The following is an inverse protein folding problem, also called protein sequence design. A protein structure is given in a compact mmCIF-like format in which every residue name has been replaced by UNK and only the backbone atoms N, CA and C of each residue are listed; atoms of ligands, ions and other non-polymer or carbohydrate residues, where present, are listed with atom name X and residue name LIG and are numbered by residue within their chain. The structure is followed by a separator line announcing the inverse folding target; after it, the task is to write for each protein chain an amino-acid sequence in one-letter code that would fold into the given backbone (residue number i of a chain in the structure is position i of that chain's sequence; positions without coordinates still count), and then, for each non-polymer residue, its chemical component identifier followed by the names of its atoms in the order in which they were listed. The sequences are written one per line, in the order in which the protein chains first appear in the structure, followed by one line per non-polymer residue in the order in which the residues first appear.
data_IF_226911567458
#
_entry.id   IF_226911567458
#
_cell.length_a   1.000
_cell.length_b   1.000
_cell.length_c   1.000
_cell.angle_alpha   90.00
_cell.angle_beta   90.00
_cell.angle_gamma   90.00
#
_symmetry.space_group_name_H-M   'P 1'
#
loop_
_entity.id
_entity.type
_entity.pdbx_description
1 polymer ?
#
# COMPACT_ATOMS: atom_id res chain seq x y z
N UNK A 1 6.42 1.93 6.40
CA UNK A 1 6.83 1.41 4.76
C UNK A 1 5.36 1.16 4.47
N UNK A 2 5.39 -0.16 4.72
CA UNK A 2 3.91 -0.95 3.50
C UNK A 2 2.86 0.13 3.55
N UNK A 3 1.78 0.17 4.37
CA UNK A 3 0.71 0.95 4.52
C UNK A 3 0.92 2.74 3.48
N UNK A 4 2.22 3.07 4.15
CA UNK A 4 2.13 4.58 3.60
C UNK A 4 2.57 4.11 1.83
N UNK A 5 3.18 3.33 1.62
CA UNK A 5 3.70 2.91 0.39
C UNK A 5 2.50 2.69 -0.44
N UNK A 6 1.78 1.67 -0.17
CA UNK A 6 0.62 1.21 -0.52
C UNK A 6 -0.35 2.85 -0.73
N UNK A 7 -0.76 3.38 0.23
CA UNK A 7 -1.24 4.90 -0.13
C UNK A 7 -0.73 5.53 -1.27
N UNK A 8 0.39 6.02 -1.18
CA UNK A 8 0.71 6.79 -1.91
C UNK A 8 0.82 6.17 -3.47
N UNK A 9 1.25 4.72 -3.68
CA UNK A 9 0.61 4.32 -5.15
C UNK A 9 -0.56 4.70 -5.49
N UNK A 10 -1.58 3.74 -4.48
CA UNK A 10 -2.93 4.03 -4.90
C UNK A 10 -3.03 6.04 -5.12
N UNK A 11 -2.66 6.96 -4.67
CA UNK A 11 -3.04 8.22 -4.87
C UNK A 11 -2.45 8.66 -6.60
N UNK A 12 -1.35 7.89 -6.56
CA UNK A 12 -0.75 7.93 -7.57
C UNK A 12 -1.28 7.68 -8.97
N UNK A 13 -2.01 6.09 -9.17
CA UNK A 13 -2.99 5.74 -9.36
C UNK A 13 -3.90 6.44 -9.98
N UNK A 14 -4.86 6.78 -8.80
CA UNK A 14 -5.74 7.82 -9.22
C UNK A 14 -5.30 9.03 -9.94
N UNK A 15 -4.27 10.04 -9.41
CA UNK A 15 -3.84 11.39 -10.17
C UNK A 15 -3.73 10.77 -11.74
N UNK A 16 -2.84 9.97 -11.82
CA UNK A 16 -2.28 9.94 -13.28
C UNK A 16 -2.92 8.93 -14.17
N UNK A 17 -3.51 7.59 -13.85
CA UNK A 17 -4.20 6.59 -14.26
C UNK A 17 -5.52 6.61 -14.46
N UNK A 18 -5.80 7.60 -13.67
CA UNK A 18 -7.77 7.22 -13.70
C UNK A 18 -8.10 6.14 -13.01
N UNK A 19 -7.58 5.20 -12.65
CA UNK A 19 -7.81 4.15 -12.06
C UNK A 19 -8.72 3.92 -10.81
N UNK A 20 -10.23 3.30 -11.28
CA UNK A 20 -11.38 3.10 -10.35
C UNK A 20 -12.23 1.91 -10.32
N UNK A 21 -10.98 0.78 -10.82
CA UNK A 21 -11.52 -0.45 -10.12
C UNK A 21 -11.54 -1.20 -9.28
N UNK A 22 -11.64 -1.91 -8.25
CA UNK A 22 -11.42 -2.83 -6.84
C UNK A 22 -9.76 -3.58 -7.41
N UNK A 23 -9.63 -4.09 -8.91
CA UNK A 23 -8.36 -4.81 -9.08
C UNK A 23 -7.22 -3.83 -9.43
N UNK A 24 -7.78 -2.34 -9.68
CA UNK A 24 -6.56 -1.23 -10.19
C UNK A 24 -6.46 -0.77 -8.95
N UNK A 25 -6.83 -0.73 -7.75
CA UNK A 25 -6.96 -0.29 -6.58
C UNK A 25 -5.93 -1.80 -5.68
N UNK A 26 -6.14 -2.68 -5.89
CA UNK A 26 -5.68 -3.70 -5.48
C UNK A 26 -4.21 -3.85 -6.03
N UNK A 27 -4.07 -3.64 -7.25
CA UNK A 27 -2.54 -3.75 -7.63
C UNK A 27 -1.58 -2.22 -7.53
N UNK A 28 -2.15 -1.22 -7.41
CA UNK A 28 -1.42 -0.21 -7.08
C UNK A 28 -1.08 -0.14 -5.63
N UNK A 29 -2.19 -0.04 -4.53
CA UNK A 29 -2.00 -0.34 -3.25
C UNK A 29 -0.68 -1.23 -2.99
N UNK A 30 -0.76 -2.90 -3.84
CA UNK A 30 -0.08 -3.94 -3.27
C UNK A 30 1.67 -3.58 -4.30
N UNK A 31 1.22 -2.93 -5.10
CA UNK A 31 2.44 -2.38 -5.73
C UNK A 31 3.52 -1.35 -4.78
N UNK A 32 2.49 -0.61 -4.15
CA UNK A 32 3.33 0.50 -3.28
C UNK A 32 3.47 -0.35 -2.37
N UNK A 33 2.96 -1.20 -1.46
CA UNK A 33 3.15 -1.77 -0.62
C UNK A 33 4.28 -2.49 -0.14
N UNK A 34 4.26 -3.62 -1.75
CA UNK A 34 5.90 -4.32 -1.74
C UNK A 34 7.00 -2.94 -2.12
N UNK A 35 6.84 -2.31 -2.94
CA UNK A 35 7.79 -0.86 -2.35
C UNK A 35 8.46 -0.17 -1.45
N UNK A 36 7.40 -0.23 -0.49
CA UNK A 36 7.73 0.52 1.01
C UNK A 36 8.26 -0.42 1.30
N UNK A 37 8.04 -1.58 1.48
CA UNK A 37 8.64 -2.59 2.02
C UNK A 37 10.13 -2.88 1.77
N UNK A 38 10.34 -2.95 0.51
CA UNK A 38 11.49 -3.18 0.35
C UNK A 38 12.67 -2.15 0.05
N UNK A 39 12.20 -1.19 0.15
CA UNK A 39 13.17 0.27 0.70
C UNK A 39 13.32 0.25 2.10
N UNK A 40 12.17 -0.20 3.06
CA UNK A 40 12.53 -0.30 4.21
C UNK A 40 13.37 -1.31 4.69
N UNK A 41 13.08 -2.41 3.82
CA UNK A 41 14.06 -3.45 4.45
C UNK A 41 15.63 -3.42 3.55
N UNK A 42 16.17 -2.82 2.69
CA UNK A 42 16.89 -2.38 1.79
C UNK A 42 17.84 -1.27 2.34
N UNK A 43 17.33 -0.42 3.26
CA UNK A 43 18.05 0.92 3.74
C UNK A 43 18.39 0.19 5.25
N UNK A 44 17.45 -0.17 5.98
CA UNK A 44 17.92 -1.59 6.87
C UNK A 44 18.89 -2.37 6.88
N UNK A 45 19.04 -2.75 5.68
CA UNK A 45 20.30 -3.66 5.58
C UNK A 45 21.84 -2.78 5.38
N UNK A 46 21.56 -2.08 4.37
CA UNK A 46 22.16 -1.23 4.16
C UNK A 46 23.14 -0.15 5.46
N UNK A 47 22.74 0.28 6.57
CA UNK A 47 23.37 0.63 7.35
C UNK A 47 23.99 -0.73 8.69
N UNK A 48 24.34 -1.62 8.15
CA UNK A 48 25.29 -1.76 9.10
C UNK A 48 24.85 -3.36 9.81
N UNK A 49 24.80 -3.37 10.90
CA UNK A 49 24.24 -4.64 11.84
C UNK A 49 22.55 -4.46 11.74
N UNK A 50 21.81 -5.23 11.39
CA UNK A 50 20.35 -5.29 11.98
C UNK A 50 19.98 -5.18 13.16
N UNK A 51 19.61 -3.79 13.09
CA UNK A 51 19.40 -3.28 14.91
C UNK A 51 17.58 -2.92 14.14
N UNK A 52 16.41 -3.37 14.91
CA UNK A 52 15.23 -3.32 14.68
C UNK A 52 14.75 -2.40 14.77
N UNK A 53 15.67 -1.20 15.95
CA UNK A 53 15.14 0.08 16.00
C UNK A 53 15.40 1.08 14.61
N UNK A 54 16.96 0.76 13.59
CA UNK A 54 16.50 1.25 12.45
C UNK A 54 15.23 0.84 11.17
N UNK A 55 15.34 -0.21 11.31
CA UNK A 55 14.14 -0.64 10.59
C UNK A 55 12.82 -0.03 10.89
N UNK A 56 12.73 0.19 12.21
CA UNK A 56 11.17 1.05 12.50
C UNK A 56 11.63 2.51 12.13
N UNK A 57 12.76 2.87 12.32
CA UNK A 57 13.25 4.72 11.89
C UNK A 57 13.16 4.71 10.81
N UNK A 58 13.40 3.66 9.67
CA UNK A 58 13.56 3.95 8.37
C UNK A 58 12.16 3.95 7.95
N UNK A 59 11.43 2.93 8.65
CA UNK A 59 10.01 2.68 8.85
C UNK A 59 8.82 4.05 8.66
N UNK A 60 9.10 5.09 10.07
CA UNK A 60 8.59 5.87 10.22
C UNK A 60 9.18 7.11 8.89
N UNK A 61 10.57 7.46 8.97
CA UNK A 61 10.73 8.21 7.52
C UNK A 61 10.57 8.16 6.31
N UNK A 62 10.15 6.60 5.75
CA UNK A 62 9.30 6.92 4.72
C UNK A 62 7.84 6.84 4.82
N UNK A 63 7.67 6.67 6.02
CA UNK A 63 5.68 6.85 6.30
C UNK A 63 5.59 8.19 5.68
N UNK A 64 6.35 9.29 6.27
CA UNK A 64 6.05 10.59 6.50
C UNK A 64 6.63 11.37 5.47
N UNK A 65 7.22 10.84 4.34
CA UNK A 65 7.49 11.21 3.03
C UNK A 65 6.49 10.68 2.54
N UNK A 66 6.24 9.24 2.15
CA UNK A 66 5.03 8.53 1.36
C UNK A 66 3.70 9.90 1.67
N UNK A 67 3.61 9.89 2.94
CA UNK A 67 2.50 10.52 3.63
C UNK A 67 2.26 11.82 3.46
N UNK A 68 3.29 12.78 3.87
CA UNK A 68 3.58 14.09 2.86
C UNK A 68 3.67 13.98 1.40
N UNK A 69 4.09 13.41 0.59
CA UNK A 69 3.15 13.40 -1.34
C UNK A 69 2.43 13.05 -1.55
N UNK A 70 1.29 11.96 -0.41
CA UNK A 70 0.17 11.70 -0.81
C UNK A 70 -0.61 12.89 -0.16
N UNK A 71 -0.37 13.43 0.71
CA UNK A 71 -1.11 14.91 0.74
C UNK A 71 -0.95 15.94 -0.19
N UNK A 72 0.09 16.46 -0.06
CA UNK A 72 0.35 17.09 -1.38
C UNK A 72 -0.69 16.67 -2.94
N UNK A 73 -0.60 15.44 -3.08
CA UNK A 73 -0.95 15.20 -4.73
C UNK A 73 -2.85 15.09 -3.72
N UNK A 74 -3.06 14.80 -2.87
CA UNK A 74 -4.90 14.97 -2.29
C UNK A 74 -5.21 15.89 -2.40
N UNK A 75 -4.72 16.67 -2.13
CA UNK A 75 -5.05 18.17 -1.36
C UNK A 75 -4.75 19.30 -3.08
N UNK A 76 -4.35 18.86 -3.58
CA UNK A 76 -4.23 19.20 -5.42
C UNK A 76 -5.45 19.18 -6.51
N UNK A 77 -5.95 17.68 -5.67
CA UNK A 77 -7.07 17.57 -6.63
C UNK A 77 -8.47 16.63 -5.90
N UNK A 78 -9.44 17.61 -5.85
CA UNK A 78 -10.90 17.20 -5.07
C UNK A 78 -11.47 15.49 -5.10
N UNK A 79 -11.49 15.72 -6.96
CA UNK A 79 -12.03 14.29 -7.14
C UNK A 79 -11.14 12.96 -6.52
N UNK A 80 -10.14 12.82 -6.92
CA UNK A 80 -8.81 12.38 -6.16
C UNK A 80 -9.03 12.31 -4.99
N UNK A 81 -9.53 12.99 -3.75
CA UNK A 81 -9.33 13.01 -2.90
C UNK A 81 -10.75 12.52 -2.14
N UNK A 82 -12.01 13.03 -2.61
CA UNK A 82 -13.17 12.22 -2.74
C UNK A 82 -13.17 10.23 -2.88
N UNK A 83 -12.20 10.07 -3.81
CA UNK A 83 -12.09 8.67 -4.30
C UNK A 83 -11.09 7.92 -3.02
N UNK A 84 -10.28 8.81 -2.59
CA UNK A 84 -9.15 7.65 -1.66
C UNK A 84 -10.11 7.99 -0.43
N UNK A 85 -10.79 8.82 0.09
CA UNK A 85 -11.48 8.81 1.27
C UNK A 85 -12.25 7.69 1.46
N UNK A 86 -13.30 7.46 0.25
CA UNK A 86 -13.95 6.27 0.29
C UNK A 86 -12.94 4.72 0.21
N UNK A 87 -12.40 5.07 -0.05
CA UNK A 87 -11.36 3.78 -0.05
C UNK A 87 -10.76 3.64 1.26
N UNK A 88 -9.92 4.85 1.95
CA UNK A 88 -9.42 4.74 3.56
C UNK A 88 -10.44 4.42 4.20
N UNK A 89 -11.75 4.86 4.24
CA UNK A 89 -12.64 4.72 5.56
C UNK A 89 -13.12 3.18 5.53
N UNK A 90 -12.66 2.40 4.47
CA UNK A 90 -13.08 1.38 4.37
C UNK A 90 -14.66 0.55 4.60
N UNK A 91 -15.16 0.72 2.96
CA UNK A 91 -16.47 0.25 3.51
C UNK A 91 -17.13 -1.18 2.59
N UNK A 92 -17.41 -1.81 3.52
CA UNK A 92 -18.12 -3.13 2.80
C UNK A 92 -19.89 -2.57 2.04
N UNK A 93 -20.14 -1.47 1.99
CA UNK A 93 -21.25 -1.18 1.21
C UNK A 93 -21.31 -1.39 -0.41
N UNK A 94 -20.07 -1.49 -0.77
CA UNK A 94 -19.70 -1.53 -2.05
C UNK A 94 -18.94 -3.16 -2.56
N UNK A 95 -18.77 -3.67 -1.52
CA UNK A 95 -17.93 -5.27 -1.16
C UNK A 95 -19.12 -6.04 -2.41
N UNK A 96 -18.63 -6.41 -3.51
CA UNK A 96 -19.58 -7.99 -3.97
C UNK A 96 -19.17 -8.37 -4.31
N UNK A 97 -19.41 -9.73 -4.75
CA UNK A 97 -19.05 -10.95 -4.62
C UNK A 97 -17.97 -11.20 -5.71
N UNK A 98 -18.37 -10.44 -7.06
CA UNK A 98 -17.09 -10.60 -7.78
C UNK A 98 -16.03 -10.22 -7.25
N UNK A 99 -15.44 -8.72 -6.51
CA UNK A 99 -14.38 -8.57 -5.88
C UNK A 99 -14.23 -9.40 -4.84
N UNK A 100 -14.47 -9.95 -4.02
CA UNK A 100 -13.87 -11.01 -3.26
C UNK A 100 -13.55 -11.90 -4.12
N UNK A 101 -14.10 -12.50 -5.14
CA UNK A 101 -13.32 -13.80 -5.95
C UNK A 101 -12.22 -13.36 -6.42
N UNK A 102 -12.15 -11.92 -6.90
CA UNK A 102 -10.98 -11.64 -8.02
C UNK A 102 -9.57 -11.23 -6.54
N UNK A 103 -9.93 -11.22 -5.28
CA UNK A 103 -8.99 -11.06 -4.25
C UNK A 103 -8.86 -12.29 -3.58
N UNK A 104 -9.34 -13.11 -3.98
CA UNK A 104 -9.12 -14.26 -3.11
C UNK A 104 -8.08 -14.84 -3.30
N UNK A 105 -7.74 -15.45 -5.22
CA UNK A 105 -6.67 -16.25 -5.70
C UNK A 105 -5.03 -15.38 -4.45
N UNK A 106 -5.06 -14.14 -4.64
CA UNK A 106 -3.87 -13.24 -3.61
C UNK A 106 -3.67 -13.76 -2.50
N UNK A 107 -4.74 -13.57 -1.86
CA UNK A 107 -4.84 -13.80 -0.19
C UNK A 107 -4.72 -15.29 -0.15
N UNK A 108 -5.31 -16.32 -0.73
CA UNK A 108 -4.98 -17.92 -0.56
C UNK A 108 -3.02 -18.24 -1.11
N UNK A 109 -2.96 -17.53 -1.86
CA UNK A 109 -1.51 -17.44 -2.62
C UNK A 109 -0.78 -16.86 -1.23
N UNK A 110 -0.97 -16.33 -0.38
CA UNK A 110 -0.51 -15.34 0.49
C UNK A 110 -0.18 -15.93 1.91
N UNK A 111 -1.35 -16.88 2.29
CA UNK A 111 -1.69 -17.74 3.22
C UNK A 111 -0.73 -19.25 3.00
N UNK A 112 -1.05 -19.60 1.88
CA UNK A 112 -0.09 -20.89 1.70
C UNK A 112 1.52 -20.76 1.81
N UNK A 113 1.61 -19.63 1.20
CA UNK A 113 3.32 -18.88 1.41
C UNK A 113 3.57 -18.66 2.98
N UNK A 114 2.90 -18.19 3.80
CA UNK A 114 3.09 -18.00 5.33
C UNK A 114 2.72 -19.13 5.87
N UNK A 115 2.10 -20.07 5.96
CA UNK A 115 1.97 -21.81 6.44
C UNK A 115 3.19 -22.11 6.36
N UNK A 116 3.86 -22.27 4.93
CA UNK A 116 5.51 -22.74 4.37
C UNK A 116 5.89 -22.35 5.25
N UNK A 117 6.69 -20.93 5.31
CA UNK A 117 7.58 -20.32 6.13
C UNK A 117 7.22 -20.23 7.47
N UNK A 118 5.95 -20.43 8.15
CA UNK A 118 6.06 -20.76 9.70
C UNK A 118 6.66 -21.62 10.68
N UNK A 119 7.97 -22.69 9.64
CA UNK A 119 8.57 -23.51 10.17
C UNK A 119 9.62 -23.09 10.16
#
# INVERSE_FOLDING_TARGET
GVNAGAVFALVVGLTWFGVESAYGYLLWAGLGALLGNVIVLGLGMMIGRSNPLKLILVGVALSATFGGLSSFLLLSNKMVLEQYRFWNLGSLSVANLDAIIAVLPFVLVAFVITLLLCR
#
